data_IF_233300790876
#
_entry.id   IF_233300790876
#
_cell.length_a   1.000
_cell.length_b   1.000
_cell.length_c   1.000
_cell.angle_alpha   90.00
_cell.angle_beta   90.00
_cell.angle_gamma   90.00
#
_symmetry.space_group_name_H-M   'P 1'
#
loop_
_entity.id
_entity.type
_entity.pdbx_description
1 polymer ?
#
# COMPACT_ATOMS: atom_id res chain seq x y z
N UNK A 1 0.75 -41.47 76.63
CA UNK A 1 1.93 -41.54 76.48
C UNK A 1 2.43 -41.42 74.84
N UNK A 2 1.86 -41.41 73.95
CA UNK A 2 2.07 -41.81 72.43
C UNK A 2 2.52 -39.84 71.76
N UNK A 3 2.58 -38.78 72.33
CA UNK A 3 2.62 -37.34 72.11
C UNK A 3 4.38 -37.22 72.54
N UNK A 4 4.27 -37.57 73.44
CA UNK A 4 6.37 -37.56 74.02
C UNK A 4 7.20 -38.24 72.76
N UNK A 5 6.81 -39.49 72.10
CA UNK A 5 7.58 -40.38 71.42
C UNK A 5 7.00 -40.29 69.73
N UNK A 6 6.35 -39.21 69.51
CA UNK A 6 6.12 -38.88 68.02
C UNK A 6 6.84 -36.99 67.65
N UNK A 7 7.01 -36.80 68.48
CA UNK A 7 7.62 -34.83 68.37
C UNK A 7 9.05 -34.96 67.71
N UNK A 8 9.56 -36.06 67.76
CA UNK A 8 10.40 -36.05 66.51
C UNK A 8 10.25 -36.59 65.41
N UNK A 9 9.38 -36.66 65.21
CA UNK A 9 8.37 -36.71 63.50
C UNK A 9 7.93 -35.59 63.40
N UNK A 10 7.69 -34.46 64.13
CA UNK A 10 7.41 -33.07 63.56
C UNK A 10 8.55 -32.09 62.67
N UNK A 11 9.97 -32.44 62.68
CA UNK A 11 10.71 -32.00 61.87
C UNK A 11 10.62 -32.70 60.26
N UNK A 12 10.49 -34.17 60.11
CA UNK A 12 10.84 -34.57 58.92
C UNK A 12 9.05 -34.29 58.49
N UNK A 13 8.00 -34.35 58.84
CA UNK A 13 6.47 -33.50 58.23
C UNK A 13 7.06 -32.21 57.70
N UNK A 14 7.48 -31.58 58.96
CA UNK A 14 7.40 -30.03 58.16
C UNK A 14 8.13 -30.56 56.92
N UNK A 15 9.52 -30.68 56.77
CA UNK A 15 10.17 -30.58 55.43
C UNK A 15 9.78 -31.35 54.80
N UNK A 16 8.78 -32.17 54.68
CA UNK A 16 8.09 -33.22 54.00
C UNK A 16 7.25 -32.12 52.93
N UNK A 17 6.26 -31.33 53.89
CA UNK A 17 5.42 -30.35 53.73
C UNK A 17 6.19 -29.35 53.00
N UNK A 18 7.08 -28.50 53.33
CA UNK A 18 7.61 -27.66 52.69
C UNK A 18 8.01 -27.83 51.56
N UNK A 19 8.62 -29.48 50.86
CA UNK A 19 9.03 -30.05 50.01
C UNK A 19 7.95 -30.06 48.56
N UNK A 20 7.06 -30.54 49.18
CA UNK A 20 5.81 -30.62 48.50
C UNK A 20 5.33 -29.02 47.94
N UNK A 21 5.05 -28.35 48.93
CA UNK A 21 4.68 -26.70 48.56
C UNK A 21 5.55 -26.40 47.82
N UNK A 22 6.83 -26.59 47.81
CA UNK A 22 8.11 -25.77 46.42
C UNK A 22 7.61 -27.12 45.29
N UNK A 23 7.94 -28.11 45.16
CA UNK A 23 7.45 -28.74 44.37
C UNK A 23 6.03 -28.11 43.36
N UNK A 24 4.67 -27.87 43.69
CA UNK A 24 3.77 -27.58 43.57
C UNK A 24 3.63 -26.46 42.70
N UNK A 25 4.97 -25.30 43.44
CA UNK A 25 5.35 -23.97 42.44
C UNK A 25 5.91 -24.39 41.96
N UNK A 26 6.66 -24.76 41.71
CA UNK A 26 7.33 -24.92 40.37
C UNK A 26 6.81 -25.81 39.44
N UNK A 27 5.76 -26.78 39.81
CA UNK A 27 4.86 -27.36 38.62
C UNK A 27 4.19 -26.59 38.21
N UNK A 28 3.63 -25.50 38.99
CA UNK A 28 2.66 -24.33 38.62
C UNK A 28 3.38 -23.52 37.89
N UNK A 29 4.39 -22.88 38.26
CA UNK A 29 5.59 -21.91 36.92
C UNK A 29 5.85 -22.80 35.41
N UNK A 30 6.06 -24.36 35.85
CA UNK A 30 6.02 -24.80 34.66
C UNK A 30 5.32 -25.01 33.20
N UNK A 31 3.75 -25.67 34.39
CA UNK A 31 2.83 -25.27 32.83
C UNK A 31 2.44 -23.70 32.58
N UNK A 32 2.41 -22.51 33.59
CA UNK A 32 2.06 -20.93 32.81
C UNK A 32 3.27 -20.90 31.73
N UNK A 33 4.00 -21.59 32.09
CA UNK A 33 5.44 -21.15 30.71
C UNK A 33 4.89 -22.25 29.40
N UNK A 34 4.31 -23.47 29.86
CA UNK A 34 4.07 -24.72 28.63
C UNK A 34 2.66 -23.61 28.18
N UNK A 35 2.01 -22.92 28.43
CA UNK A 35 1.01 -22.31 28.03
C UNK A 35 1.14 -21.10 27.75
N UNK A 36 2.03 -20.02 28.09
CA UNK A 36 2.56 -19.03 27.43
C UNK A 36 3.10 -19.64 25.98
N UNK A 37 4.19 -20.06 25.71
CA UNK A 37 4.37 -20.64 24.90
C UNK A 37 3.63 -21.43 23.73
N UNK A 38 2.51 -22.53 24.30
CA UNK A 38 2.03 -22.98 23.29
C UNK A 38 0.94 -21.59 23.01
N UNK A 39 0.30 -20.66 23.52
CA UNK A 39 -0.47 -19.11 22.60
C UNK A 39 0.60 -18.87 22.02
N UNK A 40 1.97 -18.45 22.46
CA UNK A 40 2.40 -17.55 21.84
C UNK A 40 2.83 -18.38 20.00
N UNK A 41 3.21 -19.97 20.22
CA UNK A 41 3.07 -20.31 18.85
C UNK A 41 1.75 -20.16 17.88
N UNK A 42 0.89 -20.37 19.02
CA UNK A 42 -1.01 -20.06 18.41
C UNK A 42 -1.13 -18.97 17.67
N UNK A 43 -0.67 -17.76 18.30
CA UNK A 43 -0.64 -16.40 17.85
C UNK A 43 0.53 -16.16 16.68
N UNK A 44 1.63 -16.99 16.40
CA UNK A 44 2.35 -16.65 15.54
C UNK A 44 1.92 -17.19 13.96
N UNK A 45 1.25 -18.38 14.29
CA UNK A 45 0.60 -18.76 13.39
C UNK A 45 -0.66 -18.51 12.92
N UNK A 46 -1.35 -18.04 13.58
CA UNK A 46 -2.55 -17.15 13.14
C UNK A 46 -2.02 -15.57 12.43
N UNK A 47 -1.02 -14.64 13.25
CA UNK A 47 -0.59 -14.07 12.35
C UNK A 47 -0.04 -14.18 11.15
N UNK A 48 0.82 -15.11 10.63
CA UNK A 48 1.32 -15.70 9.07
C UNK A 48 -0.08 -15.78 8.55
N UNK A 49 -1.15 -16.87 8.96
CA UNK A 49 -2.34 -16.93 8.07
C UNK A 49 -2.57 -15.47 7.95
N UNK A 50 -2.65 -14.79 8.57
CA UNK A 50 -3.00 -13.77 8.64
C UNK A 50 -2.51 -12.65 7.38
N UNK A 51 -1.53 -12.71 7.35
CA UNK A 51 -0.38 -12.15 6.44
C UNK A 51 -0.68 -12.65 4.87
N UNK A 52 -0.64 -14.05 4.55
CA UNK A 52 -1.09 -14.91 3.39
C UNK A 52 -1.98 -14.50 3.05
N UNK A 53 -3.35 -14.80 4.08
CA UNK A 53 -4.43 -14.11 3.34
C UNK A 53 -4.32 -12.68 2.68
N UNK A 54 -4.09 -11.31 3.17
CA UNK A 54 -3.84 -10.45 3.19
C UNK A 54 -3.08 -10.04 1.78
N UNK A 55 -1.86 -10.93 1.71
CA UNK A 55 -1.25 -11.13 0.25
C UNK A 55 -1.96 -11.35 -0.63
N UNK A 56 -2.45 -12.33 -0.33
CA UNK A 56 -3.76 -12.85 -1.54
C UNK A 56 -5.08 -12.06 -2.23
N UNK A 57 -5.34 -11.57 -0.95
CA UNK A 57 -6.69 -10.45 -1.08
C UNK A 57 -5.78 -9.30 -2.01
N UNK A 58 -4.85 -8.71 -1.39
CA UNK A 58 -4.33 -7.35 -2.32
C UNK A 58 -3.43 -7.98 -3.93
N UNK A 59 -2.99 -8.95 -3.95
CA UNK A 59 -2.96 -9.08 -5.16
C UNK A 59 -4.28 -9.48 -6.15
N UNK A 60 -5.38 -10.01 -5.31
CA UNK A 60 -6.61 -10.16 -6.21
C UNK A 60 -6.92 -8.60 -6.42
N UNK A 61 -6.97 -7.80 -5.76
CA UNK A 61 -7.23 -6.40 -5.42
C UNK A 61 -6.72 -5.59 -6.60
N UNK A 62 -5.14 -6.12 -6.59
CA UNK A 62 -4.76 -5.36 -8.09
C UNK A 62 -5.04 -5.64 -8.92
N UNK A 63 -5.35 -6.87 -9.36
CA UNK A 63 -5.69 -7.57 -10.52
C UNK A 63 -7.47 -7.08 -11.00
N UNK A 64 -8.43 -6.93 -9.87
CA UNK A 64 -9.18 -6.15 -9.96
C UNK A 64 -9.34 -4.94 -10.45
N UNK A 65 -8.43 -4.28 -10.31
CA UNK A 65 -8.00 -2.48 -10.50
C UNK A 65 -7.67 -2.79 -11.91
N UNK A 66 -6.65 -3.38 -12.67
CA UNK A 66 -6.07 -3.22 -13.39
C UNK A 66 -7.27 -3.82 -14.46
N UNK A 67 -7.90 -4.48 -14.49
CA UNK A 67 -9.21 -5.34 -14.88
C UNK A 67 -10.11 -4.20 -15.02
N UNK A 68 -10.49 -3.45 -14.05
CA UNK A 68 -11.26 -1.89 -14.27
C UNK A 68 -11.14 -0.59 -14.94
N UNK A 69 -9.39 -1.00 -14.63
CA UNK A 69 -8.40 0.18 -15.47
C UNK A 69 -8.71 -0.27 -17.78
N UNK A 70 -8.64 -1.50 -17.66
CA UNK A 70 -8.50 -1.67 -19.02
C UNK A 70 -10.11 -1.75 -19.84
N UNK A 71 -11.33 -2.00 -18.62
CA UNK A 71 -12.66 -2.17 -18.90
C UNK A 71 -13.00 -0.56 -19.32
N UNK A 72 -12.32 0.77 -18.77
CA UNK A 72 -13.01 1.89 -18.62
C UNK A 72 -12.33 2.56 -19.99
N UNK A 73 -10.41 1.81 -20.38
CA UNK A 73 -9.92 1.86 -21.57
C UNK A 73 -10.77 2.13 -22.52
N UNK A 74 -10.82 0.91 -22.96
CA UNK A 74 -11.93 0.10 -24.14
C UNK A 74 -13.30 0.60 -23.85
N UNK A 75 -13.56 1.15 -22.85
CA UNK A 75 -14.72 2.05 -23.36
C UNK A 75 -14.91 3.23 -24.04
N UNK A 76 -13.78 4.16 -23.53
CA UNK A 76 -13.46 5.33 -23.75
C UNK A 76 -12.64 4.99 -25.65
N UNK A 77 -11.89 4.98 -25.76
CA UNK A 77 -11.39 4.32 -27.54
C UNK A 77 -12.39 4.61 -28.34
N UNK A 78 -13.74 3.95 -28.35
CA UNK A 78 -14.98 4.29 -30.15
C UNK A 78 -14.86 6.02 -29.20
N UNK A 79 -14.96 6.54 -28.26
CA UNK A 79 -15.34 7.94 -28.09
C UNK A 79 -14.18 9.31 -28.91
N UNK A 80 -12.73 8.05 -28.34
CA UNK A 80 -11.55 9.32 -28.97
C UNK A 80 -11.45 8.78 -30.45
N UNK A 81 -11.30 7.64 -30.99
CA UNK A 81 -11.38 7.09 -32.47
C UNK A 81 -12.76 8.18 -33.15
N UNK A 82 -13.50 8.10 -32.60
CA UNK A 82 -15.06 9.42 -33.19
C UNK A 82 -14.81 10.87 -33.32
N UNK A 83 -13.90 10.96 -31.92
CA UNK A 83 -13.82 12.53 -31.73
C UNK A 83 -12.68 12.99 -32.60
N UNK A 84 -11.35 12.35 -32.87
CA UNK A 84 -10.35 12.01 -33.93
C UNK A 84 -11.33 11.85 -35.52
N UNK A 85 -11.47 11.16 -35.62
CA UNK A 85 -12.16 11.36 -37.63
C UNK A 85 -13.27 12.37 -37.43
N UNK A 86 -13.68 12.63 -36.63
CA UNK A 86 -14.66 14.10 -36.86
C UNK A 86 -13.65 15.06 -36.66
N UNK A 87 -12.99 15.43 -36.12
CA UNK A 87 -11.72 16.78 -36.12
C UNK A 87 -11.15 16.41 -37.32
N UNK A 88 -10.59 15.12 -37.91
CA UNK A 88 -9.85 15.31 -39.15
C UNK A 88 -11.23 15.22 -40.56
N UNK A 89 -12.51 15.07 -40.13
CA UNK A 89 -13.13 15.58 -41.46
C UNK A 89 -13.49 16.87 -41.08
N UNK A 90 -13.50 17.03 -40.11
CA UNK A 90 -13.75 18.80 -40.08
C UNK A 90 -12.69 19.69 -40.28
N UNK A 91 -11.24 19.33 -40.16
CA UNK A 91 -10.21 20.06 -40.78
C UNK A 91 -10.05 19.51 -42.58
N UNK A 92 -10.95 18.99 -42.80
CA UNK A 92 -10.74 18.90 -44.09
C UNK A 92 -11.49 19.56 -44.97
N UNK A 93 -12.81 20.06 -44.16
CA UNK A 93 -13.77 21.23 -45.25
C UNK A 93 -12.92 22.24 -45.04
N UNK A 94 -13.54 23.31 -45.89
CA UNK A 94 -13.12 24.51 -46.21
C UNK A 94 -12.96 25.52 -45.05
N UNK A 95 -14.15 25.13 -44.28
CA UNK A 95 -13.97 26.19 -42.96
C UNK A 95 -13.18 25.40 -41.65
N UNK A 96 -13.15 24.53 -41.93
CA UNK A 96 -11.75 24.22 -40.59
C UNK A 96 -10.75 24.24 -40.97
N UNK A 97 -10.21 23.92 -42.69
CA UNK A 97 -9.25 24.71 -43.07
C UNK A 97 -8.70 25.53 -42.45
N UNK A 98 -9.87 26.94 -43.10
CA UNK A 98 -9.81 28.14 -42.77
C UNK A 98 -9.09 28.43 -40.98
N UNK A 99 -9.56 27.90 -40.64
CA UNK A 99 -9.27 27.48 -38.63
C UNK A 99 -8.42 26.62 -38.39
N UNK A 100 -8.19 25.91 -38.60
CA UNK A 100 -6.59 24.94 -38.83
C UNK A 100 -5.33 25.64 -40.15
N UNK A 101 -5.69 26.42 -40.47
CA UNK A 101 -4.65 27.24 -41.56
C UNK A 101 -4.55 28.43 -41.49
N UNK A 102 -5.05 28.59 -40.17
CA UNK A 102 -4.17 30.18 -40.09
C UNK A 102 -2.71 30.27 -40.22
N UNK A 103 -2.36 30.70 -41.04
CA UNK A 103 -0.83 30.30 -41.43
C UNK A 103 -0.34 31.12 -40.57
N UNK A 104 -0.16 31.85 -39.93
CA UNK A 104 0.43 32.50 -39.02
C UNK A 104 0.65 31.46 -37.32
N UNK A 105 -0.31 30.25 -37.39
CA UNK A 105 -0.05 29.55 -36.28
C UNK A 105 0.47 28.83 -36.52
N UNK A 106 0.62 28.29 -38.37
CA UNK A 106 1.54 27.05 -38.41
C UNK A 106 3.00 26.97 -38.79
N UNK A 107 3.37 28.76 -38.91
CA UNK A 107 4.35 29.17 -39.09
C UNK A 107 4.86 29.62 -37.49
N UNK A 108 4.17 29.84 -36.75
CA UNK A 108 4.58 29.53 -35.32
C UNK A 108 4.46 28.58 -34.59
N UNK A 109 4.31 27.08 -34.97
CA UNK A 109 4.46 25.73 -34.70
C UNK A 109 5.79 25.65 -34.89
N UNK A 110 6.18 25.47 -36.46
CA UNK A 110 7.30 25.06 -37.39
C UNK A 110 8.35 26.10 -36.37
N UNK A 111 8.21 27.06 -36.25
CA UNK A 111 9.19 28.23 -35.68
C UNK A 111 9.46 27.48 -33.81
N UNK A 112 8.69 26.93 -33.34
CA UNK A 112 8.99 26.61 -31.78
C UNK A 112 9.57 25.65 -31.98
N UNK A 113 8.90 24.29 -33.16
CA UNK A 113 9.73 23.28 -33.39
C UNK A 113 10.98 23.37 -33.73
N UNK A 114 11.66 24.18 -34.19
CA UNK A 114 12.68 24.76 -34.74
C UNK A 114 13.88 25.29 -33.31
N UNK A 115 12.89 25.67 -32.60
CA UNK A 115 13.85 26.61 -31.37
C UNK A 115 13.70 25.18 -30.46
N UNK A 116 12.75 23.96 -30.25
CA UNK A 116 13.16 22.90 -29.29
C UNK A 116 14.28 21.81 -29.92
N UNK A 117 14.03 22.05 -31.43
CA UNK A 117 14.92 21.40 -31.74
C UNK A 117 16.77 21.82 -31.45
N UNK A 118 16.83 22.88 -31.82
CA UNK A 118 18.28 23.48 -30.89
C UNK A 118 18.55 22.97 -29.63
N UNK A 119 19.77 22.34 -29.19
CA UNK A 119 19.79 21.52 -28.30
C UNK A 119 20.22 22.79 -27.41
N UNK A 120 19.62 23.03 -26.06
CA UNK A 120 19.56 24.00 -25.41
C UNK A 120 21.27 24.21 -24.86
N UNK A 121 21.96 25.23 -25.44
CA UNK A 121 22.77 25.90 -24.71
C UNK A 121 23.13 25.83 -22.93
N UNK A 122 24.24 24.43 -23.18
CA UNK A 122 24.18 24.54 -21.72
C UNK A 122 23.93 25.36 -20.73
N UNK A 123 23.15 25.24 -19.98
CA UNK A 123 22.65 25.51 -18.89
C UNK A 123 23.70 25.56 -17.43
N UNK A 124 24.40 26.62 -17.33
CA UNK A 124 25.10 26.21 -16.44
C UNK A 124 23.99 26.45 -15.16
N UNK A 125 24.50 25.68 -13.54
CA UNK A 125 24.08 24.74 -13.11
C UNK A 125 23.37 26.33 -12.29
N UNK A 126 21.87 26.31 -12.20
CA UNK A 126 20.82 27.10 -11.37
C UNK A 126 19.76 26.48 -10.88
N UNK A 127 19.90 25.71 -9.78
CA UNK A 127 18.62 25.58 -9.18
C UNK A 127 17.26 26.60 -9.15
N UNK A 128 16.45 25.98 -10.20
CA UNK A 128 15.24 26.73 -9.77
C UNK A 128 13.85 25.36 -9.67
N UNK A 129 13.39 25.54 -8.10
CA UNK A 129 12.64 24.69 -8.16
C UNK A 129 11.30 24.71 -9.13
N UNK A 130 10.47 23.31 -9.47
CA UNK A 130 8.93 23.76 -9.72
C UNK A 130 8.20 24.43 -9.15
N UNK A 131 7.59 25.17 -9.48
CA UNK A 131 6.77 26.07 -8.81
C UNK A 131 5.61 25.08 -8.96
N UNK A 132 4.73 24.35 -7.92
CA UNK A 132 3.35 24.08 -8.22
C UNK A 132 2.53 25.18 -7.52
N UNK A 133 1.77 26.01 -8.65
CA UNK A 133 0.41 26.95 -8.40
C UNK A 133 -0.79 26.24 -9.60
N UNK A 134 -1.84 25.51 -8.94
CA UNK A 134 -2.68 26.11 -9.30
C UNK A 134 -3.57 25.45 -8.76
N UNK A 135 -3.72 25.77 -7.76
CA UNK A 135 -5.15 25.37 -6.75
C UNK A 135 -6.73 26.40 -7.67
N UNK A 136 -7.05 25.47 -7.95
CA UNK A 136 -8.40 26.19 -8.57
C UNK A 136 -9.13 26.44 -7.33
N UNK A 137 -10.49 27.65 -6.79
CA UNK A 137 -11.13 28.08 -5.82
C UNK A 137 -12.37 27.37 -6.32
N UNK A 138 -13.16 26.68 -5.02
CA UNK A 138 -14.62 26.49 -5.58
C UNK A 138 -15.63 27.85 -6.22
N UNK A 139 -16.08 27.67 -7.24
CA UNK A 139 -17.28 27.64 -7.96
C UNK A 139 -18.60 27.28 -7.28
N UNK A 140 -19.24 28.37 -6.66
CA UNK A 140 -20.58 28.20 -5.87
C UNK A 140 -21.56 28.60 -6.79
N UNK A 141 -22.41 27.87 -7.04
CA UNK A 141 -23.98 28.30 -7.72
C UNK A 141 -25.16 27.43 -6.81
#
# INVERSE_FOLDING_TARGET
MLLRRLWWLVPIVALAAGWLWTDRKLADARLTIANERQAHIQNVADADRAKAAAEVRYASALADAADQYAARLTARDPIILKSTDTVTRYAQTDAGRARCRGADRVRAIDELDAELAEPPATASSGADTLSTDATTPPVRR
#
